data_IF_908615900244
#
_entry.id   IF_908615900244
#
_cell.length_a   1.000
_cell.length_b   1.000
_cell.length_c   1.000
_cell.angle_alpha   90.00
_cell.angle_beta   90.00
_cell.angle_gamma   90.00
#
_symmetry.space_group_name_H-M   'P 1'
#
loop_
_entity.id
_entity.type
_entity.pdbx_description
1 polymer ?
#
# COMPACT_ATOMS: atom_id res chain seq x y z
N UNK A 1 -15.65 15.81 -27.19
CA UNK A 1 -15.52 17.51 -27.18
C UNK A 1 -17.19 17.61 -27.33
N UNK A 2 -18.28 17.20 -27.58
CA UNK A 2 -19.41 17.44 -28.13
C UNK A 2 -20.40 17.12 -26.33
N UNK A 3 -19.94 16.51 -25.57
CA UNK A 3 -20.80 16.58 -23.80
C UNK A 3 -19.97 17.69 -23.31
N UNK A 4 -18.83 17.95 -23.13
CA UNK A 4 -17.99 18.82 -22.57
C UNK A 4 -18.29 20.70 -22.80
N UNK A 5 -18.91 20.50 -23.97
CA UNK A 5 -20.02 22.09 -24.19
C UNK A 5 -21.36 22.00 -23.91
N UNK A 6 -22.11 21.16 -23.21
CA UNK A 6 -23.08 21.01 -22.60
C UNK A 6 -23.03 21.02 -21.62
N UNK A 7 -21.95 20.65 -21.06
CA UNK A 7 -21.52 20.66 -19.26
C UNK A 7 -20.78 21.74 -19.25
N UNK A 8 -20.30 22.90 -20.08
CA UNK A 8 -19.25 24.03 -19.92
C UNK A 8 -20.26 25.35 -18.88
N UNK A 9 -21.78 25.31 -17.89
CA UNK A 9 -22.28 25.80 -17.41
C UNK A 9 -21.76 25.35 -15.80
N UNK A 10 -21.08 24.35 -16.14
CA UNK A 10 -20.79 24.18 -14.22
C UNK A 10 -22.15 23.17 -13.97
N UNK A 11 -23.24 23.26 -14.37
CA UNK A 11 -24.30 23.04 -13.70
C UNK A 11 -24.24 21.27 -13.25
N UNK A 12 -23.08 20.61 -13.46
CA UNK A 12 -23.31 18.86 -13.35
C UNK A 12 -24.12 18.02 -14.43
N UNK A 13 -25.28 18.64 -14.94
CA UNK A 13 -26.50 17.87 -15.74
C UNK A 13 -26.66 18.95 -17.28
N UNK A 14 -26.78 18.46 -18.11
CA UNK A 14 -27.51 19.52 -18.78
C UNK A 14 -28.06 18.20 -19.98
N UNK A 15 -29.33 19.15 -20.33
CA UNK A 15 -30.48 17.73 -21.21
C UNK A 15 -30.19 18.59 -22.76
N UNK A 16 -30.20 17.68 -23.71
CA UNK A 16 -29.99 18.16 -25.09
C UNK A 16 -31.82 17.52 -25.84
N UNK A 17 -32.25 18.38 -26.33
CA UNK A 17 -33.58 17.61 -27.01
C UNK A 17 -33.50 18.04 -28.44
N UNK A 18 -34.05 16.97 -29.32
CA UNK A 18 -33.53 16.55 -30.27
C UNK A 18 -35.00 15.64 -31.65
N UNK A 19 -35.80 16.63 -32.35
CA UNK A 19 -35.20 18.13 -32.97
C UNK A 19 -35.76 18.90 -31.63
N UNK A 20 -35.43 20.27 -31.44
CA UNK A 20 -35.78 20.91 -30.67
C UNK A 20 -36.91 22.23 -31.11
N UNK A 21 -36.99 21.62 -32.60
CA UNK A 21 -38.66 22.78 -33.07
C UNK A 21 -38.90 21.54 -34.55
N UNK A 22 -39.95 22.09 -34.64
CA UNK A 22 -40.73 21.10 -35.66
C UNK A 22 -42.07 21.43 -35.98
N UNK A 23 -42.97 20.99 -37.50
CA UNK A 23 -44.32 21.14 -37.62
C UNK A 23 -45.05 19.33 -37.65
N UNK A 24 -46.25 19.67 -36.92
CA UNK A 24 -46.70 18.17 -36.46
C UNK A 24 -48.05 18.75 -37.86
N UNK A 25 -48.11 17.65 -38.71
CA UNK A 25 -49.59 18.00 -39.30
C UNK A 25 -50.47 17.28 -38.46
N UNK A 26 -52.21 17.51 -39.02
CA UNK A 26 -52.71 16.89 -38.34
C UNK A 26 -52.65 15.35 -38.41
N UNK A 27 -53.21 14.95 -37.09
CA UNK A 27 -52.75 13.52 -36.83
C UNK A 27 -51.27 12.66 -36.96
N UNK A 28 -50.41 13.66 -37.19
CA UNK A 28 -49.05 13.18 -36.75
C UNK A 28 -48.22 13.40 -35.81
N UNK A 29 -47.59 12.01 -35.76
CA UNK A 29 -46.46 11.90 -34.50
C UNK A 29 -45.33 12.22 -34.87
N UNK A 30 -44.81 12.81 -33.53
CA UNK A 30 -43.27 12.74 -33.75
C UNK A 30 -42.65 12.69 -32.83
N UNK A 31 -41.39 11.66 -32.62
CA UNK A 31 -40.77 11.31 -31.68
C UNK A 31 -39.65 12.33 -31.04
N UNK A 32 -39.56 13.03 -30.15
CA UNK A 32 -38.51 13.81 -29.62
C UNK A 32 -37.82 12.72 -28.68
N UNK A 33 -36.39 12.62 -29.01
CA UNK A 33 -35.24 12.65 -28.23
C UNK A 33 -34.50 13.33 -27.15
N UNK A 34 -34.66 13.24 -26.03
CA UNK A 34 -33.63 13.53 -25.01
C UNK A 34 -32.87 12.87 -24.41
N UNK A 35 -31.64 13.48 -24.47
CA UNK A 35 -30.58 13.40 -23.91
C UNK A 35 -29.60 14.09 -22.90
N UNK A 36 -29.31 13.25 -21.81
CA UNK A 36 -28.91 13.71 -20.34
C UNK A 36 -27.37 13.54 -20.70
N UNK A 37 -26.75 14.70 -20.38
CA UNK A 37 -25.40 14.49 -20.21
C UNK A 37 -25.12 15.14 -18.63
N UNK A 38 -23.76 14.54 -17.91
CA UNK A 38 -23.60 14.71 -16.53
C UNK A 38 -21.91 14.49 -16.22
N UNK A 39 -21.76 15.29 -15.18
CA UNK A 39 -20.19 15.12 -14.38
C UNK A 39 -20.59 14.98 -12.80
N UNK A 40 -21.61 15.41 -12.14
CA UNK A 40 -21.67 15.53 -10.74
C UNK A 40 -22.44 14.48 -10.47
N UNK A 41 -22.65 13.93 -9.02
CA UNK A 41 -23.80 13.51 -8.44
C UNK A 41 -24.61 14.70 -8.30
N UNK A 42 -26.03 13.79 -7.66
CA UNK A 42 -27.11 14.56 -7.31
C UNK A 42 -28.61 14.12 -7.82
N UNK A 43 -29.11 15.02 -7.09
CA UNK A 43 -30.51 14.95 -7.90
C UNK A 43 -30.96 16.15 -8.59
N UNK A 44 -31.42 16.18 -9.44
CA UNK A 44 -31.74 17.48 -10.58
C UNK A 44 -33.39 17.36 -10.94
N UNK A 45 -33.95 18.76 -11.65
CA UNK A 45 -35.27 18.90 -11.65
C UNK A 45 -35.05 20.02 -12.23
N UNK A 46 -35.64 19.89 -13.39
CA UNK A 46 -35.70 20.92 -14.74
C UNK A 46 -37.57 20.54 -15.35
N UNK A 47 -37.52 21.60 -15.80
CA UNK A 47 -38.77 21.82 -16.61
C UNK A 47 -38.78 21.99 -18.18
N UNK A 48 -39.32 20.56 -18.63
CA UNK A 48 -39.09 20.68 -20.32
C UNK A 48 -40.19 21.72 -20.77
N UNK A 49 -40.20 22.77 -21.66
CA UNK A 49 -40.93 23.61 -22.12
C UNK A 49 -41.70 23.27 -23.88
N UNK A 50 -42.46 22.64 -23.88
CA UNK A 50 -43.18 22.30 -25.05
C UNK A 50 -44.33 23.67 -25.59
N UNK A 51 -43.54 24.71 -26.52
CA UNK A 51 -44.33 25.78 -27.45
C UNK A 51 -44.87 25.48 -28.48
N UNK A 52 -46.27 25.46 -28.73
CA UNK A 52 -46.88 25.62 -30.23
C UNK A 52 -47.57 26.76 -30.67
N UNK A 53 -47.27 27.25 -31.70
CA UNK A 53 -47.78 28.05 -32.15
C UNK A 53 -47.82 29.28 -31.21
N UNK A 54 -49.34 29.82 -31.30
CA UNK A 54 -49.95 31.02 -29.74
C UNK A 54 -50.60 30.58 -29.12
N UNK A 55 -50.45 28.88 -28.62
CA UNK A 55 -50.96 28.28 -27.67
C UNK A 55 -49.91 28.57 -26.03
N UNK A 56 -50.30 28.31 -25.27
CA UNK A 56 -50.30 28.18 -23.82
C UNK A 56 -49.08 26.97 -23.40
N UNK A 57 -48.04 27.69 -23.76
CA UNK A 57 -46.83 26.56 -23.00
C UNK A 57 -47.14 25.67 -22.16
N UNK A 58 -46.59 24.12 -22.30
CA UNK A 58 -46.99 22.86 -21.79
C UNK A 58 -45.55 22.78 -21.08
N UNK A 59 -45.68 22.35 -19.64
CA UNK A 59 -44.96 22.32 -18.94
C UNK A 59 -44.51 20.96 -18.77
N UNK A 60 -43.57 20.09 -19.35
CA UNK A 60 -43.32 18.46 -18.42
C UNK A 60 -42.39 18.49 -17.97
N UNK A 61 -42.53 18.28 -16.12
CA UNK A 61 -41.46 17.95 -15.34
C UNK A 61 -40.24 16.82 -15.85
N UNK A 62 -39.22 17.28 -15.45
CA UNK A 62 -38.02 16.27 -15.57
C UNK A 62 -37.32 16.64 -14.17
N UNK A 63 -36.79 14.82 -13.98
CA UNK A 63 -35.97 14.51 -12.75
C UNK A 63 -35.26 13.37 -13.33
N UNK A 64 -33.91 13.69 -12.65
CA UNK A 64 -32.35 13.10 -12.69
C UNK A 64 -32.08 12.70 -11.86
N UNK A 65 -31.24 11.61 -11.61
CA UNK A 65 -30.47 10.81 -9.82
C UNK A 65 -29.37 10.56 -10.88
N UNK A 66 -28.28 11.14 -10.44
CA UNK A 66 -27.13 11.08 -10.76
C UNK A 66 -26.36 9.88 -9.54
N UNK A 67 -26.39 8.59 -9.92
CA UNK A 67 -25.66 7.93 -8.19
C UNK A 67 -23.95 7.62 -9.40
N UNK A 68 -23.43 7.74 -7.98
CA UNK A 68 -21.67 7.24 -8.09
C UNK A 68 -20.56 7.90 -7.81
N UNK A 69 -19.20 7.64 -7.96
CA UNK A 69 -18.64 8.40 -7.84
C UNK A 69 -17.75 9.22 -8.60
N UNK A 70 -17.65 10.42 -9.26
CA UNK A 70 -16.94 11.24 -9.81
C UNK A 70 -15.30 11.10 -10.47
N UNK A 71 -14.82 10.38 -9.39
CA UNK A 71 -13.15 9.85 -8.71
C UNK A 71 -12.77 9.04 -9.07
N UNK A 72 -11.53 9.14 -10.04
CA UNK A 72 -10.92 7.88 -10.16
C UNK A 72 -9.17 7.77 -9.88
N UNK A 73 -9.01 6.49 -9.45
CA UNK A 73 -7.72 6.22 -8.84
C UNK A 73 -6.79 5.95 -10.24
N UNK A 74 -5.99 6.38 -10.23
CA UNK A 74 -4.79 5.84 -11.44
C UNK A 74 -3.74 5.96 -10.57
N UNK A 75 -3.09 4.07 -10.86
CA UNK A 75 -1.91 3.83 -10.47
C UNK A 75 -1.09 4.33 -11.72
N UNK A 76 -0.25 4.72 -11.17
CA UNK A 76 0.95 5.71 -12.22
C UNK A 76 2.07 5.05 -12.53
N UNK A 77 2.53 4.08 -13.25
CA UNK A 77 4.04 3.62 -13.22
C UNK A 77 4.37 2.63 -12.58
N UNK A 78 5.86 1.77 -12.66
CA UNK A 78 6.19 0.35 -12.00
C UNK A 78 5.91 1.38 -10.54
N UNK A 79 5.50 0.36 -9.56
CA UNK A 79 5.67 0.89 -8.15
C UNK A 79 6.33 1.84 -7.04
N UNK A 80 6.54 2.88 -7.48
CA UNK A 80 7.30 3.83 -6.61
C UNK A 80 6.50 5.26 -6.98
N UNK A 81 5.99 5.42 -8.16
CA UNK A 81 4.98 6.45 -8.11
C UNK A 81 3.84 6.87 -7.38
N UNK A 82 3.19 7.63 -6.58
CA UNK A 82 1.99 7.81 -5.66
C UNK A 82 0.98 7.84 -6.44
N UNK A 83 -0.01 7.04 -5.76
CA UNK A 83 -1.49 6.99 -6.62
C UNK A 83 -2.33 8.09 -7.31
N UNK A 84 -2.68 8.50 -8.06
CA UNK A 84 -2.98 9.91 -8.35
C UNK A 84 -4.30 9.65 -8.61
N UNK A 85 -5.26 10.97 -7.75
CA UNK A 85 -6.97 10.82 -7.64
C UNK A 85 -6.72 11.67 -8.54
N UNK A 86 -7.67 11.77 -9.88
CA UNK A 86 -8.25 12.49 -10.81
C UNK A 86 -9.82 12.75 -10.76
N UNK A 87 -10.05 14.44 -11.51
CA UNK A 87 -10.91 14.45 -10.95
C UNK A 87 -11.90 15.40 -12.22
N UNK A 88 -13.19 15.38 -12.70
CA UNK A 88 -13.23 16.09 -13.76
C UNK A 88 -14.27 17.39 -13.91
N UNK A 89 -14.75 17.73 -13.25
CA UNK A 89 -15.60 18.89 -13.03
C UNK A 89 -14.99 20.13 -12.16
N UNK A 90 -16.27 21.18 -12.67
CA UNK A 90 -15.67 22.53 -12.16
C UNK A 90 -14.95 22.54 -10.75
N UNK A 91 -15.97 22.29 -9.95
CA UNK A 91 -15.63 22.16 -8.43
C UNK A 91 -14.93 21.55 -7.86
N UNK A 92 -14.77 22.37 -6.45
CA UNK A 92 -13.45 21.26 -5.41
C UNK A 92 -14.55 20.36 -4.65
N UNK A 93 -13.92 19.28 -4.68
CA UNK A 93 -14.26 18.26 -4.01
C UNK A 93 -13.17 17.47 -2.43
N UNK A 94 -14.04 17.72 -1.22
CA UNK A 94 -12.80 17.57 -0.01
C UNK A 94 -13.11 15.90 -0.11
N UNK A 95 -12.59 14.84 -0.24
CA UNK A 95 -12.33 13.63 -0.17
C UNK A 95 -11.83 13.64 2.16
N UNK A 96 -12.57 12.54 2.33
CA UNK A 96 -12.11 12.33 4.10
C UNK A 96 -12.10 11.34 4.21
N UNK A 97 -10.91 10.48 4.66
CA UNK A 97 -10.52 9.32 3.87
C UNK A 97 -10.61 8.19 5.30
N UNK A 98 -11.16 7.28 5.50
CA UNK A 98 -11.42 5.91 7.09
C UNK A 98 -10.66 4.74 6.16
N UNK A 99 -10.21 4.06 7.41
CA UNK A 99 -9.91 2.70 6.55
C UNK A 99 -10.08 1.24 7.62
N UNK A 100 -10.43 0.80 7.19
CA UNK A 100 -10.97 -0.41 7.48
C UNK A 100 -10.07 -1.65 7.60
N UNK A 101 -9.91 -2.54 8.47
CA UNK A 101 -9.62 -3.38 8.04
C UNK A 101 -10.41 -4.70 8.19
N UNK A 102 -10.60 -5.89 7.22
CA UNK A 102 -11.41 -7.21 7.71
C UNK A 102 -10.87 -8.31 8.44
N UNK A 103 -11.45 -8.17 9.26
CA UNK A 103 -11.94 -9.11 10.22
C UNK A 103 -12.17 -10.71 10.67
N UNK A 104 -11.62 -12.06 10.36
CA UNK A 104 -12.39 -13.18 9.30
C UNK A 104 -13.16 -13.46 10.92
N UNK A 105 -13.62 -12.94 11.48
CA UNK A 105 -13.96 -13.67 13.10
C UNK A 105 -15.50 -12.58 13.36
N UNK A 106 -15.35 -11.34 12.45
CA UNK A 106 -16.39 -9.88 12.85
C UNK A 106 -17.39 -10.34 12.82
N UNK A 107 -18.42 -10.49 13.60
CA UNK A 107 -19.51 -10.83 14.06
C UNK A 107 -20.91 -9.80 13.80
N UNK A 108 -20.06 -8.12 14.00
CA UNK A 108 -21.06 -7.07 13.94
C UNK A 108 -21.86 -7.01 12.82
N UNK A 109 -22.79 -6.67 13.09
CA UNK A 109 -23.76 -6.48 11.50
C UNK A 109 -24.48 -4.86 11.19
N UNK A 110 -24.28 -4.16 12.27
CA UNK A 110 -24.57 -2.57 12.50
C UNK A 110 -23.87 -2.04 13.65
N UNK A 111 -23.43 -0.70 12.90
CA UNK A 111 -22.74 0.34 13.16
C UNK A 111 -23.80 1.40 13.73
N UNK A 112 -23.46 2.39 14.49
CA UNK A 112 -24.38 3.35 15.28
C UNK A 112 -23.82 4.31 15.53
N UNK A 113 -23.41 5.42 14.79
CA UNK A 113 -22.68 6.44 14.82
C UNK A 113 -23.57 7.46 15.18
N UNK A 114 -22.56 8.46 16.69
CA UNK A 114 -22.96 9.55 17.30
C UNK A 114 -22.13 10.47 16.70
N UNK A 115 -22.65 11.58 16.26
CA UNK A 115 -22.04 12.92 15.30
C UNK A 115 -22.18 13.88 16.30
N UNK A 116 -21.39 15.07 17.06
CA UNK A 116 -22.05 16.00 17.30
C UNK A 116 -21.32 17.71 16.69
N UNK A 117 -22.21 18.19 15.67
CA UNK A 117 -22.42 18.73 14.78
C UNK A 117 -22.03 18.11 13.14
N UNK A 118 -21.05 18.62 12.34
CA UNK A 118 -20.26 18.06 10.70
C UNK A 118 -19.81 16.59 10.97
N UNK A 119 -20.07 15.45 10.75
CA UNK A 119 -19.26 14.60 10.84
C UNK A 119 -17.67 14.65 10.07
N UNK A 120 -17.78 15.69 8.62
CA UNK A 120 -16.46 15.59 8.46
C UNK A 120 -16.11 17.05 8.21
N UNK A 121 -16.27 17.63 9.86
CA UNK A 121 -15.58 19.10 9.37
C UNK A 121 -14.18 19.09 8.70
N UNK A 122 -14.05 20.17 8.19
CA UNK A 122 -12.52 20.81 7.55
C UNK A 122 -12.06 21.15 8.42
N UNK A 123 -10.54 20.58 8.40
CA UNK A 123 -9.70 20.66 9.18
C UNK A 123 -8.56 21.86 9.09
N UNK A 124 -8.56 22.45 9.66
CA UNK A 124 -7.64 23.72 9.50
C UNK A 124 -6.09 23.31 9.41
N UNK A 125 -5.52 23.60 8.37
CA UNK A 125 -4.01 23.70 8.31
C UNK A 125 -3.07 23.73 9.23
N UNK A 126 -3.52 24.33 10.25
CA UNK A 126 -2.84 24.66 11.40
C UNK A 126 -3.26 23.56 12.19
N UNK A 127 -4.00 22.73 12.36
CA UNK A 127 -4.52 21.74 13.71
C UNK A 127 -4.28 20.32 13.34
N UNK A 128 -3.07 19.46 12.69
CA UNK A 128 -2.95 18.41 12.22
C UNK A 128 -1.32 18.14 12.28
N UNK A 129 -0.75 17.83 13.91
CA UNK A 129 -1.22 16.40 14.67
C UNK A 129 -0.84 16.80 16.05
N UNK A 130 -1.75 16.56 17.17
CA UNK A 130 -1.37 16.26 18.31
C UNK A 130 -2.59 15.91 19.39
N UNK A 131 -3.02 14.56 18.81
CA UNK A 131 -3.75 13.85 20.13
C UNK A 131 -2.81 12.83 20.05
N UNK A 132 -1.79 13.36 21.37
CA UNK A 132 -0.87 11.92 22.30
C UNK A 132 -0.52 13.26 23.50
N UNK A 133 -0.68 12.51 24.23
CA UNK A 133 -0.92 12.84 25.68
C UNK A 133 0.89 13.11 26.13
N UNK A 134 1.20 13.94 26.85
CA UNK A 134 2.42 14.42 27.57
C UNK A 134 3.47 15.04 27.43
N UNK A 135 4.35 15.97 27.69
CA UNK A 135 5.96 16.46 28.07
C UNK A 135 6.00 17.47 26.89
N UNK A 136 7.09 18.22 28.01
CA UNK A 136 7.61 19.91 27.74
C UNK A 136 8.82 19.61 26.91
N UNK A 137 8.99 19.94 25.69
CA UNK A 137 10.67 20.66 25.49
C UNK A 137 10.71 20.99 24.02
N UNK A 138 10.74 22.58 23.64
CA UNK A 138 11.19 23.14 22.35
C UNK A 138 12.71 22.50 22.68
N UNK A 139 13.88 22.43 21.42
CA UNK A 139 13.51 24.06 20.18
C UNK A 139 13.39 23.60 19.35
N UNK A 140 13.30 24.89 18.49
CA UNK A 140 13.88 25.09 17.06
C UNK A 140 15.05 24.71 15.81
N UNK A 141 14.16 24.06 14.95
CA UNK A 141 15.06 24.83 13.56
C UNK A 141 14.15 25.12 12.65
N UNK A 142 13.74 26.26 11.84
CA UNK A 142 12.67 26.80 10.74
C UNK A 142 13.73 26.53 9.43
N UNK A 143 13.40 25.57 8.49
CA UNK A 143 13.62 25.49 7.08
C UNK A 143 12.35 26.14 6.44
N UNK A 144 12.67 27.06 6.14
CA UNK A 144 11.77 28.32 5.04
C UNK A 144 11.66 27.30 3.64
N UNK A 145 10.73 27.16 2.88
CA UNK A 145 10.47 26.97 1.46
C UNK A 145 9.54 27.45 0.94
N UNK A 146 10.53 29.19 0.18
CA UNK A 146 9.44 29.78 -0.36
C UNK A 146 8.43 29.41 -1.54
N UNK A 147 7.15 29.83 -0.76
CA UNK A 147 6.01 29.38 -2.12
C UNK A 147 5.46 31.04 -2.35
N UNK A 148 5.45 31.26 -3.35
CA UNK A 148 5.27 32.73 -4.05
C UNK A 148 3.47 32.21 -3.95
N UNK A 149 3.00 33.17 -3.35
CA UNK A 149 0.96 33.05 -3.24
C UNK A 149 0.73 33.98 -4.58
N UNK A 150 0.11 33.57 -5.24
CA UNK A 150 -0.52 33.98 -6.25
C UNK A 150 -1.88 34.02 -6.25
N UNK A 151 -2.58 35.11 -5.60
CA UNK A 151 -3.80 36.08 -5.24
C UNK A 151 -4.81 35.42 -6.67
N UNK A 152 -5.50 34.21 -6.67
CA UNK A 152 -6.05 34.24 -7.89
C UNK A 152 -7.73 34.87 -7.93
N UNK A 153 -8.10 35.96 -7.89
CA UNK A 153 -9.52 36.74 -7.81
C UNK A 153 -10.32 36.38 -9.03
N UNK A 154 -11.60 35.71 -8.50
CA UNK A 154 -12.49 35.53 -9.21
C UNK A 154 -12.84 36.96 -10.00
N UNK A 155 -12.76 36.87 -11.32
CA UNK A 155 -12.96 37.60 -12.55
C UNK A 155 -13.98 37.38 -12.87
N UNK A 156 -15.71 37.87 -12.61
CA UNK A 156 -16.81 37.57 -13.20
C UNK A 156 -16.92 38.32 -14.62
N UNK A 157 -17.28 38.25 -15.42
CA UNK A 157 -17.93 39.12 -16.45
C UNK A 157 -19.71 39.05 -16.22
N UNK A 158 -19.52 40.08 -16.03
CA UNK A 158 -20.97 40.74 -15.97
C UNK A 158 -21.59 40.56 -17.62
N UNK A 159 -22.78 39.93 -17.36
CA UNK A 159 -23.87 39.52 -18.56
C UNK A 159 -25.03 39.81 -17.27
N UNK A 160 -26.06 41.09 -17.07
CA UNK A 160 -26.88 41.41 -16.58
C UNK A 160 -28.18 40.82 -17.86
N UNK A 161 -29.13 40.14 -16.81
CA UNK A 161 -30.49 40.06 -17.70
C UNK A 161 -31.23 39.85 -15.98
N UNK A 162 -32.23 40.79 -15.12
CA UNK A 162 -32.33 40.66 -13.90
C UNK A 162 -33.40 39.58 -13.87
N UNK A 163 -33.70 38.66 -13.53
CA UNK A 163 -34.98 38.48 -12.75
C UNK A 163 -34.81 38.18 -11.04
N UNK A 164 -35.31 39.30 -9.91
CA UNK A 164 -34.55 39.49 -8.33
C UNK A 164 -36.11 38.72 -8.42
N UNK A 165 -35.89 37.42 -7.97
CA UNK A 165 -36.26 36.56 -7.16
C UNK A 165 -36.29 36.36 -5.79
N UNK A 166 -36.84 37.26 -4.94
CA UNK A 166 -36.94 36.90 -3.59
C UNK A 166 -36.35 35.90 -2.48
N UNK A 167 -35.40 35.85 -2.28
CA UNK A 167 -34.90 34.82 -1.02
C UNK A 167 -35.53 34.93 0.20
N UNK A 168 -36.83 33.75 0.31
CA UNK A 168 -37.31 33.54 1.39
C UNK A 168 -36.83 32.19 2.24
N UNK A 169 -35.04 32.17 2.65
CA UNK A 169 -34.67 31.10 3.16
C UNK A 169 -35.34 30.63 4.71
N UNK A 170 -35.78 29.43 4.36
CA UNK A 170 -35.92 28.24 5.50
C UNK A 170 -34.92 28.84 6.90
N UNK A 171 -35.21 28.62 7.98
CA UNK A 171 -34.14 28.56 8.61
C UNK A 171 -32.90 26.90 8.69
N UNK A 172 -31.98 26.93 8.55
CA UNK A 172 -30.92 25.79 8.50
C UNK A 172 -30.94 25.66 9.76
N UNK A 173 -31.55 25.34 10.42
CA UNK A 173 -31.14 24.26 11.79
C UNK A 173 -30.02 23.64 11.52
N UNK A 174 -28.94 24.38 12.50
CA UNK A 174 -27.46 23.56 12.57
C UNK A 174 -27.98 22.19 13.75
N UNK A 175 -27.65 21.04 12.91
CA UNK A 175 -27.80 19.85 13.53
C UNK A 175 -26.28 19.61 14.58
N UNK A 176 -26.95 19.75 15.89
CA UNK A 176 -26.32 19.82 17.09
C UNK A 176 -25.93 18.46 16.98
N UNK A 177 -26.97 17.22 16.55
CA UNK A 177 -26.52 16.24 17.35
C UNK A 177 -26.99 15.61 15.91
N UNK A 178 -26.43 14.05 15.29
CA UNK A 178 -26.81 13.36 14.38
C UNK A 178 -26.50 11.86 14.69
N UNK A 179 -27.36 10.79 14.58
CA UNK A 179 -27.07 9.63 14.32
C UNK A 179 -27.20 8.87 13.30
N UNK A 180 -25.96 8.32 12.64
CA UNK A 180 -26.63 7.48 11.50
C UNK A 180 -26.36 5.95 12.21
N UNK A 181 -27.19 5.25 11.52
CA UNK A 181 -27.37 3.32 11.06
C UNK A 181 -26.86 2.97 10.40
N UNK A 182 -25.92 2.38 10.21
CA UNK A 182 -25.28 1.69 8.82
C UNK A 182 -25.01 0.16 9.03
N UNK A 183 -24.98 -0.21 7.80
CA UNK A 183 -24.11 -1.74 7.66
C UNK A 183 -22.92 -1.79 8.67
N UNK A 184 -22.36 -2.72 8.89
CA UNK A 184 -21.12 -2.61 9.49
C UNK A 184 -19.66 -3.35 8.36
N UNK A 185 -19.28 -2.33 8.27
CA UNK A 185 -18.12 -2.21 6.43
C UNK A 185 -16.90 -3.35 7.14
N UNK A 186 -16.80 -2.59 8.49
CA UNK A 186 -15.05 -3.29 8.98
C UNK A 186 -14.71 -2.64 10.16
N UNK A 187 -13.78 -2.79 10.87
CA UNK A 187 -13.15 -2.72 12.15
C UNK A 187 -12.22 -1.37 11.41
N UNK A 188 -12.77 0.02 11.91
CA UNK A 188 -11.93 1.50 12.06
C UNK A 188 -10.41 1.17 12.65
N UNK A 189 -9.12 1.50 11.35
CA UNK A 189 -7.40 1.43 11.40
C UNK A 189 -6.88 2.39 11.03
N UNK A 190 -5.78 2.23 11.84
CA UNK A 190 -4.54 3.26 11.16
C UNK A 190 -3.68 2.06 10.76
N UNK A 191 -3.56 0.76 10.61
CA UNK A 191 -2.56 -0.56 10.55
C UNK A 191 -3.25 -1.39 10.02
N UNK A 192 -2.60 -2.50 9.10
CA UNK A 192 -1.67 -1.89 8.68
C UNK A 192 -1.18 -1.04 7.10
N UNK A 193 -2.58 -0.86 6.90
CA UNK A 193 -2.66 0.24 5.90
C UNK A 193 -2.78 1.44 6.44
N UNK A 194 -2.44 2.43 6.24
CA UNK A 194 -2.47 4.04 5.89
C UNK A 194 -2.37 5.19 4.95
N UNK A 195 -3.20 6.27 5.06
CA UNK A 195 -3.76 7.01 3.19
C UNK A 195 -3.18 8.47 4.39
N UNK A 196 -2.24 8.98 3.24
CA UNK A 196 -1.39 10.44 4.03
C UNK A 196 -1.99 11.60 2.32
N UNK A 197 -2.62 12.67 2.51
CA UNK A 197 -3.46 13.04 3.97
C UNK A 197 -4.72 12.70 4.32
N UNK A 198 -5.08 12.40 5.37
CA UNK A 198 -6.33 12.10 5.68
C UNK A 198 -7.43 12.81 4.73
N UNK A 199 -7.33 14.08 5.28
CA UNK A 199 -8.48 14.88 4.38
C UNK A 199 -7.64 15.52 3.30
N UNK A 200 -8.11 15.24 2.00
CA UNK A 200 -7.88 16.14 0.70
C UNK A 200 -8.25 16.93 -0.22
N UNK A 201 -8.43 18.35 -0.79
CA UNK A 201 -9.42 19.01 -1.67
C UNK A 201 -8.91 18.49 -2.74
N UNK A 202 -9.48 17.95 -3.92
CA UNK A 202 -9.35 17.74 -5.29
C UNK A 202 -9.77 18.76 -5.64
N UNK A 203 -8.93 19.48 -6.75
CA UNK A 203 -9.20 20.81 -7.62
C UNK A 203 -10.09 20.27 -8.64
N UNK A 204 -11.29 21.02 -9.18
CA UNK A 204 -11.97 20.79 -10.19
C UNK A 204 -10.93 20.86 -11.18
N UNK A 205 -11.45 19.45 -12.24
CA UNK A 205 -10.83 19.34 -13.23
C UNK A 205 -8.85 18.89 -13.13
N UNK A 206 -8.68 18.93 -12.01
CA UNK A 206 -7.59 18.54 -11.66
C UNK A 206 -7.14 17.11 -11.41
N UNK A 207 -6.14 16.93 -10.59
CA UNK A 207 -5.81 16.02 -10.09
C UNK A 207 -5.01 16.28 -8.61
N UNK A 208 -5.13 15.07 -7.67
CA UNK A 208 -3.90 15.41 -6.71
C UNK A 208 -3.11 13.89 -6.12
N UNK A 209 -2.29 13.69 -5.59
CA UNK A 209 -1.55 12.39 -5.11
C UNK A 209 -1.66 12.39 -3.96
N UNK A 210 -2.31 11.01 -3.40
CA UNK A 210 -2.43 10.61 -2.13
C UNK A 210 -1.01 9.56 -1.77
N UNK A 211 -0.47 9.14 -0.56
CA UNK A 211 0.17 7.85 -0.55
C UNK A 211 -0.59 7.39 0.31
N UNK A 212 -0.27 5.79 0.09
CA UNK A 212 -1.03 4.81 0.63
C UNK A 212 0.23 3.88 1.20
N UNK A 213 0.12 3.64 2.01
CA UNK A 213 1.40 2.98 2.92
C UNK A 213 0.85 1.68 3.33
N UNK A 214 1.78 0.51 3.60
CA UNK A 214 1.45 -0.79 4.00
C UNK A 214 2.81 -1.12 5.21
N UNK A 215 2.62 -0.93 6.31
CA UNK A 215 3.34 -1.35 7.55
C UNK A 215 2.82 -2.63 8.15
N UNK A 216 3.25 -3.50 7.83
CA UNK A 216 2.91 -5.43 7.92
C UNK A 216 3.23 -5.37 9.59
N UNK A 217 2.70 -6.12 10.57
CA UNK A 217 2.80 -6.36 11.85
C UNK A 217 4.05 -7.84 11.58
N UNK A 218 4.69 -7.65 12.67
CA UNK A 218 6.31 -9.10 12.63
C UNK A 218 5.26 -10.33 12.64
N UNK A 219 5.29 -10.90 11.54
CA UNK A 219 4.78 -12.58 11.15
C UNK A 219 5.32 -13.43 12.14
N UNK A 220 4.14 -13.87 13.15
CA UNK A 220 4.14 -14.95 13.98
C UNK A 220 5.54 -16.27 13.59
N UNK A 221 6.23 -16.80 14.73
CA UNK A 221 7.00 -17.97 13.79
C UNK A 221 6.23 -18.92 13.11
N UNK A 222 4.87 -19.21 14.12
CA UNK A 222 4.02 -20.75 13.93
C UNK A 222 3.37 -19.88 12.14
N UNK A 223 3.49 -19.25 11.20
CA UNK A 223 3.11 -18.15 10.12
C UNK A 223 3.94 -18.10 8.93
N UNK A 224 3.83 -18.70 8.13
CA UNK A 224 4.56 -18.35 6.72
C UNK A 224 4.38 -17.69 5.70
N UNK A 225 2.76 -17.44 5.71
CA UNK A 225 2.72 -16.47 5.48
C UNK A 225 0.52 -16.17 5.75
N UNK A 226 1.07 -14.50 5.66
CA UNK A 226 -0.61 -13.89 6.57
C UNK A 226 -1.01 -12.94 5.26
N UNK A 227 -1.89 -12.94 4.86
CA UNK A 227 -2.97 -12.13 3.83
C UNK A 227 -3.72 -10.87 4.63
N UNK A 228 -3.13 -9.51 4.51
CA UNK A 228 -3.82 -9.05 5.17
C UNK A 228 -4.72 -8.04 4.31
N UNK A 229 -6.40 -7.87 4.57
CA UNK A 229 -7.23 -7.33 3.87
C UNK A 229 -7.73 -6.27 4.37
N UNK A 230 -7.85 -5.00 3.70
CA UNK A 230 -8.31 -3.60 4.63
C UNK A 230 -9.11 -3.09 2.77
N UNK A 231 -9.70 -1.93 3.56
CA UNK A 231 -10.48 -0.94 2.29
C UNK A 231 -10.34 0.01 3.11
N UNK A 232 -9.94 1.35 2.19
CA UNK A 232 -10.56 2.82 2.39
C UNK A 232 -11.55 3.49 1.77
N UNK A 233 -12.08 4.15 2.84
CA UNK A 233 -13.62 4.84 1.84
C UNK A 233 -13.22 6.35 1.85
N UNK A 234 -13.26 6.83 1.18
CA UNK A 234 -13.32 8.44 0.65
C UNK A 234 -14.89 9.54 0.88
N UNK A 235 -15.37 10.23 2.01
CA UNK A 235 -16.13 10.75 2.07
C UNK A 235 -16.31 11.85 1.17
N UNK A 236 -16.83 12.30 0.36
CA UNK A 236 -17.03 13.43 -0.20
C UNK A 236 -18.21 14.03 0.17
N UNK A 237 -17.26 15.45 0.04
CA UNK A 237 -17.67 16.85 0.64
C UNK A 237 -17.58 17.77 -0.67
N UNK A 238 -18.78 18.74 -0.58
CA UNK A 238 -18.52 20.05 -1.42
C UNK A 238 -18.62 21.16 -0.66
N UNK A 239 -16.79 21.84 -0.35
CA UNK A 239 -17.13 23.21 0.18
C UNK A 239 -18.18 24.12 0.02
N UNK A 240 -17.77 24.68 -1.49
CA UNK A 240 -18.98 25.30 -1.76
C UNK A 240 -20.30 25.15 -1.82
N UNK A 241 -21.12 26.40 -1.40
CA UNK A 241 -22.45 26.24 -1.26
C UNK A 241 -23.17 26.00 -2.79
N UNK A 242 -22.77 27.36 -3.47
CA UNK A 242 -23.31 26.93 -5.26
C UNK A 242 -22.79 25.85 -5.57
N UNK A 243 -22.18 25.01 -5.47
CA UNK A 243 -21.77 23.62 -5.66
C UNK A 243 -22.69 22.84 -5.30
N UNK A 244 -23.16 23.12 -3.79
CA UNK A 244 -24.13 21.80 -2.89
C UNK A 244 -25.46 21.84 -3.34
N UNK A 245 -26.15 23.28 -3.40
CA UNK A 245 -27.06 23.28 -4.11
C UNK A 245 -27.66 24.55 -5.12
N UNK A 246 -28.45 24.12 -5.85
CA UNK A 246 -29.52 25.30 -6.43
C UNK A 246 -31.30 25.00 -6.36
N UNK A 247 -31.46 26.62 -5.47
CA UNK A 247 -33.16 26.49 -4.92
C UNK A 247 -33.63 25.54 -6.40
N UNK A 248 -34.86 25.10 -5.89
CA UNK A 248 -35.36 23.90 -6.68
C UNK A 248 -35.14 23.01 -7.54
N UNK A 249 -33.70 23.21 -7.88
CA UNK A 249 -33.05 22.75 -9.21
C UNK A 249 -32.31 21.67 -8.96
N UNK A 250 -31.41 21.70 -7.84
CA UNK A 250 -30.22 20.86 -7.88
C UNK A 250 -30.38 20.51 -6.06
N UNK A 251 -30.14 19.25 -5.84
CA UNK A 251 -29.50 19.32 -4.42
C UNK A 251 -28.11 17.85 -4.34
N UNK A 252 -27.15 18.08 -3.91
CA UNK A 252 -25.92 17.10 -3.56
C UNK A 252 -25.68 16.72 -2.63
N UNK A 253 -26.10 15.59 -2.11
CA UNK A 253 -26.06 15.16 -0.78
C UNK A 253 -23.95 14.97 -0.76
N UNK A 254 -23.87 15.35 0.77
CA UNK A 254 -22.09 15.01 1.36
C UNK A 254 -22.13 13.93 2.06
N UNK A 255 -20.98 13.86 2.63
CA UNK A 255 -20.10 12.92 3.56
C UNK A 255 -20.99 11.63 3.32
N UNK A 256 -21.96 10.76 4.17
CA UNK A 256 -22.90 9.86 4.19
C UNK A 256 -23.56 9.94 3.91
N UNK A 257 -24.12 10.77 2.76
CA UNK A 257 -25.65 10.85 2.09
C UNK A 257 -25.01 10.74 0.71
N UNK A 258 -23.78 10.45 0.46
CA UNK A 258 -23.59 9.99 -0.89
C UNK A 258 -22.58 8.45 -0.38
N UNK A 259 -23.06 7.44 -1.31
CA UNK A 259 -21.57 6.34 -1.87
C UNK A 259 -20.20 7.05 -1.78
N UNK A 260 -19.80 6.12 -0.62
CA UNK A 260 -18.18 6.78 -0.32
C UNK A 260 -16.93 6.32 -1.40
N UNK A 261 -16.02 6.96 -2.24
CA UNK A 261 -15.16 6.09 -2.85
C UNK A 261 -14.47 5.50 -2.72
N UNK A 262 -14.78 3.53 -2.77
CA UNK A 262 -14.03 2.44 -1.91
C UNK A 262 -12.68 2.29 -3.03
N UNK A 263 -11.48 1.99 -1.83
CA UNK A 263 -10.28 1.60 -2.57
C UNK A 263 -10.59 0.41 -1.75
N UNK A 264 -9.95 -1.27 -2.60
CA UNK A 264 -9.73 -2.37 -1.96
C UNK A 264 -7.95 -2.42 -1.42
N UNK A 265 -7.77 -2.61 -0.48
CA UNK A 265 -6.01 -2.87 -0.02
C UNK A 265 -6.30 -4.38 0.03
N UNK A 266 -5.40 -4.99 -0.53
CA UNK A 266 -4.59 -6.21 -0.12
C UNK A 266 -3.07 -6.22 -0.05
N UNK A 267 -2.25 -7.17 0.59
CA UNK A 267 -0.93 -6.89 1.18
C UNK A 267 -0.85 -8.44 1.61
N UNK A 268 0.43 -9.20 1.21
CA UNK A 268 0.58 -10.01 2.02
C UNK A 268 2.36 -10.36 2.65
N UNK A 269 2.48 -11.45 3.48
CA UNK A 269 4.02 -10.95 4.77
C UNK A 269 4.11 -12.22 4.42
N UNK A 270 5.09 -12.89 3.51
CA UNK A 270 6.01 -14.05 4.03
C UNK A 270 7.14 -13.80 4.52
N UNK A 271 7.22 -15.12 5.37
CA UNK A 271 8.57 -15.29 5.92
C UNK A 271 9.51 -15.34 5.31
N UNK A 272 11.02 -14.83 5.20
CA UNK A 272 12.25 -15.06 4.20
C UNK A 272 12.66 -16.29 4.62
N UNK A 273 12.56 -17.42 3.76
CA UNK A 273 12.91 -18.15 4.09
C UNK A 273 13.60 -19.25 3.05
N UNK A 274 14.63 -19.59 3.00
CA UNK A 274 15.23 -20.66 1.59
C UNK A 274 14.97 -21.93 2.08
N UNK A 275 14.31 -22.93 0.64
CA UNK A 275 14.91 -23.92 0.79
C UNK A 275 16.11 -24.22 0.43
N UNK A 276 16.70 -25.39 1.89
CA UNK A 276 17.83 -26.40 1.85
C UNK A 276 18.29 -27.42 1.67
N UNK A 277 17.98 -27.66 0.03
CA UNK A 277 17.89 -29.15 -0.59
C UNK A 277 20.07 -29.81 0.21
N UNK A 278 19.95 -30.85 0.79
CA UNK A 278 21.26 -31.44 0.83
C UNK A 278 21.24 -32.59 0.59
N UNK A 279 22.97 -33.17 0.30
CA UNK A 279 23.27 -34.55 -1.01
C UNK A 279 22.31 -35.71 0.37
N UNK A 280 22.13 -35.54 1.19
CA UNK A 280 21.63 -36.64 2.44
C UNK A 280 20.99 -36.23 3.23
N UNK A 281 20.08 -37.44 3.46
CA UNK A 281 18.30 -36.53 4.52
C UNK A 281 19.08 -36.60 5.95
N UNK A 282 20.37 -36.68 6.31
CA UNK A 282 21.07 -36.19 7.66
C UNK A 282 21.68 -35.15 7.58
N UNK A 283 21.29 -34.03 6.32
CA UNK A 283 21.67 -32.69 6.74
C UNK A 283 23.32 -32.74 6.08
N UNK A 284 24.28 -32.00 6.34
CA UNK A 284 25.65 -31.94 5.62
C UNK A 284 26.63 -32.81 6.70
N UNK A 285 27.49 -33.97 6.27
CA UNK A 285 28.25 -34.58 7.15
C UNK A 285 29.61 -34.81 6.27
N UNK A 286 30.41 -34.23 6.72
CA UNK A 286 31.79 -34.17 6.52
C UNK A 286 32.27 -35.45 6.85
N UNK A 287 33.28 -36.25 6.83
CA UNK A 287 34.02 -37.25 6.63
C UNK A 287 35.71 -36.82 6.59
N UNK A 288 36.56 -36.84 7.30
CA UNK A 288 37.91 -36.59 7.49
C UNK A 288 38.88 -37.49 8.35
N UNK A 289 39.99 -37.75 8.12
CA UNK A 289 40.72 -38.41 8.58
C UNK A 289 41.96 -37.88 9.10
N UNK A 290 42.66 -38.17 10.24
CA UNK A 290 43.69 -37.18 10.58
C UNK A 290 45.41 -37.87 9.63
N UNK A 291 45.01 -39.03 8.69
CA UNK A 291 46.12 -38.90 7.73
C UNK A 291 45.87 -38.13 6.46
N UNK A 292 44.85 -37.34 6.50
CA UNK A 292 44.54 -35.89 5.24
C UNK A 292 45.55 -34.94 5.66
N UNK A 293 46.35 -34.77 6.96
CA UNK A 293 47.31 -33.92 6.73
C UNK A 293 48.74 -34.47 6.27
N UNK A 294 48.78 -35.92 5.99
CA UNK A 294 50.09 -36.31 5.64
C UNK A 294 50.20 -36.10 4.46
N UNK A 295 50.82 -35.50 3.97
CA UNK A 295 51.56 -35.82 1.97
C UNK A 295 52.35 -37.03 1.72
N UNK A 296 51.49 -37.66 0.43
CA UNK A 296 52.08 -39.02 -0.19
C UNK A 296 53.71 -38.47 0.15
N UNK A 297 54.35 -37.26 -0.35
CA UNK A 297 55.81 -37.05 0.03
C UNK A 297 56.59 -36.66 1.09
N UNK A 298 57.66 -38.03 1.63
CA UNK A 298 57.97 -37.88 3.05
C UNK A 298 58.76 -36.68 3.62
N UNK A 299 58.82 -35.95 2.17
CA UNK A 299 59.78 -34.53 2.46
C UNK A 299 59.12 -33.45 2.43
N UNK A 300 57.80 -33.13 2.49
CA UNK A 300 56.93 -31.73 2.59
C UNK A 300 57.01 -31.57 3.76
N UNK A 301 56.80 -32.70 4.60
CA UNK A 301 56.41 -32.03 6.10
C UNK A 301 54.56 -32.98 6.06
N UNK A 302 54.19 -32.17 7.49
CA UNK A 302 52.87 -32.62 7.31
C UNK A 302 52.28 -31.40 7.45
N UNK A 303 50.76 -31.08 7.20
CA UNK A 303 50.05 -30.39 6.79
C UNK A 303 49.86 -29.66 8.20
N UNK A 304 49.45 -28.27 7.86
CA UNK A 304 48.57 -27.12 9.14
C UNK A 304 47.16 -28.01 9.01
N UNK A 305 46.35 -27.60 7.89
CA UNK A 305 45.00 -27.74 7.84
C UNK A 305 44.93 -28.70 6.39
N UNK A 306 44.27 -29.51 6.76
CA UNK A 306 43.23 -30.17 4.86
C UNK A 306 41.70 -30.32 5.30
N UNK A 307 41.16 -29.84 4.15
CA UNK A 307 39.78 -29.43 3.45
C UNK A 307 39.48 -30.27 2.82
N UNK A 308 38.07 -30.65 3.37
CA UNK A 308 36.72 -31.20 2.87
C UNK A 308 35.53 -30.42 2.26
N UNK A 309 35.00 -30.29 1.07
CA UNK A 309 34.45 -29.65 0.60
C UNK A 309 32.58 -30.48 0.11
N UNK A 310 31.87 -29.94 0.83
CA UNK A 310 30.59 -30.24 0.24
C UNK A 310 29.58 -29.34 -0.54
N UNK A 311 28.57 -29.58 -1.26
CA UNK A 311 27.54 -28.60 -1.59
C UNK A 311 26.48 -29.12 -1.32
N UNK A 312 25.41 -27.86 -0.34
CA UNK A 312 24.18 -27.75 -0.74
C UNK A 312 23.52 -26.54 -1.69
N UNK A 313 22.13 -26.98 -1.85
CA UNK A 313 21.18 -26.24 -2.73
C UNK A 313 20.44 -25.28 -2.02
N UNK A 314 20.68 -24.03 -2.14
CA UNK A 314 19.75 -22.79 -1.51
C UNK A 314 18.65 -22.13 -2.60
N UNK A 315 17.40 -22.57 -2.46
CA UNK A 315 16.48 -22.33 -3.30
C UNK A 315 15.34 -21.04 -2.63
N UNK A 316 15.13 -19.99 -3.77
CA UNK A 316 14.01 -18.91 -3.24
C UNK A 316 12.74 -19.95 -3.75
N UNK A 317 12.05 -19.89 -2.84
CA UNK A 317 10.45 -20.30 -3.00
C UNK A 317 9.90 -19.05 -2.93
N UNK A 318 10.08 -18.08 -2.87
CA UNK A 318 9.20 -17.01 -2.37
C UNK A 318 8.42 -16.06 -3.74
N UNK A 319 8.20 -14.83 -3.48
CA UNK A 319 7.62 -13.95 -4.91
C UNK A 319 8.63 -12.94 -4.68
N UNK A 320 9.55 -13.08 -3.55
CA UNK A 320 10.49 -11.69 -3.87
C UNK A 320 11.50 -12.06 -3.93
N UNK A 321 12.87 -11.13 -4.26
CA UNK A 321 14.74 -11.44 -4.13
C UNK A 321 14.67 -11.15 -2.53
N UNK A 322 15.21 -12.17 -2.17
CA UNK A 322 15.56 -12.85 -0.99
C UNK A 322 17.53 -12.13 -0.90
N UNK A 323 17.45 -10.65 0.28
CA UNK A 323 19.22 -10.68 0.60
C UNK A 323 19.37 -11.02 1.81
N UNK A 324 20.52 -11.75 1.92
CA UNK A 324 21.28 -12.80 2.77
C UNK A 324 22.37 -13.04 2.99
N UNK A 325 23.00 -13.37 4.32
CA UNK A 325 24.01 -14.14 4.59
C UNK A 325 24.33 -15.13 5.05
N UNK A 326 25.14 -16.07 5.10
CA UNK A 326 25.61 -17.09 5.50
C UNK A 326 26.49 -16.91 6.80
N UNK A 327 26.59 -17.74 7.67
CA UNK A 327 26.69 -17.52 8.99
C UNK A 327 27.64 -19.21 9.59
N UNK A 328 29.00 -18.89 9.02
CA UNK A 328 29.51 -20.56 9.49
C UNK A 328 30.75 -20.01 10.58
N UNK A 329 31.62 -21.09 11.08
CA UNK A 329 32.73 -20.54 12.46
C UNK A 329 33.97 -21.63 12.01
N UNK A 330 35.03 -21.62 12.06
CA UNK A 330 35.97 -22.47 12.34
C UNK A 330 35.53 -23.90 13.33
N UNK A 331 35.41 -24.91 12.50
CA UNK A 331 36.48 -25.62 11.28
C UNK A 331 35.39 -25.26 10.35
N UNK A 332 34.04 -24.64 10.37
CA UNK A 332 33.55 -24.77 9.09
C UNK A 332 33.33 -23.23 8.48
N UNK A 333 33.39 -23.13 7.23
CA UNK A 333 33.63 -22.44 6.23
C UNK A 333 33.14 -22.49 5.08
N UNK A 334 32.69 -21.17 4.21
CA UNK A 334 32.10 -21.03 2.93
C UNK A 334 33.37 -20.72 2.27
N UNK A 335 33.18 -21.77 1.02
CA UNK A 335 34.14 -21.55 -0.09
C UNK A 335 33.56 -20.35 -1.04
N UNK A 336 34.62 -19.15 -1.59
CA UNK A 336 34.39 -18.58 -2.52
C UNK A 336 32.56 -19.25 -3.63
N UNK A 337 31.75 -18.51 -3.61
CA UNK A 337 30.58 -18.56 -4.56
C UNK A 337 30.96 -17.91 -5.40
N UNK A 338 30.94 -19.14 -6.60
CA UNK A 338 31.08 -17.96 -8.19
C UNK A 338 30.48 -16.56 -8.22
N UNK A 339 31.42 -16.00 -8.08
CA UNK A 339 30.72 -14.24 -7.88
C UNK A 339 29.61 -14.04 -9.75
N UNK A 340 30.24 -14.58 -10.39
CA UNK A 340 29.63 -14.53 -12.00
C UNK A 340 27.94 -14.61 -12.10
N UNK A 341 27.18 -15.10 -11.33
CA UNK A 341 25.71 -15.17 -11.29
C UNK A 341 24.78 -14.21 -10.15
N UNK A 342 25.35 -13.25 -9.37
CA UNK A 342 24.75 -13.24 -8.32
C UNK A 342 25.25 -11.35 -8.06
N UNK A 343 26.06 -10.93 -8.92
CA UNK A 343 26.71 -9.23 -8.25
C UNK A 343 25.88 -8.58 -9.37
N UNK A 344 24.94 -7.77 -8.82
CA UNK A 344 24.66 -6.58 -9.44
C UNK A 344 24.83 -5.38 -8.02
N UNK A 345 25.71 -4.98 -7.47
CA UNK A 345 26.29 -4.31 -6.77
C UNK A 345 25.64 -2.61 -6.87
N UNK A 346 25.01 -2.29 -6.00
CA UNK A 346 24.95 -0.94 -5.92
C UNK A 346 25.54 -0.09 -5.31
N UNK A 347 26.41 1.28 -6.17
CA UNK A 347 27.26 1.88 -5.78
C UNK A 347 26.71 2.25 -4.31
N UNK A 348 27.96 2.36 -3.90
CA UNK A 348 28.14 3.37 -2.34
C UNK A 348 29.12 2.52 -1.42
N UNK A 349 30.08 3.42 -1.27
CA UNK A 349 31.04 3.77 0.02
C UNK A 349 31.05 3.29 1.33
N UNK A 350 31.87 1.89 1.39
CA UNK A 350 32.84 1.79 2.57
C UNK A 350 32.82 0.22 2.92
N UNK A 351 34.11 0.23 3.28
CA UNK A 351 34.37 -1.21 3.23
C UNK A 351 34.62 -1.22 5.03
N UNK A 352 33.66 -2.25 5.61
CA UNK A 352 33.82 -2.82 6.94
C UNK A 352 33.66 -4.42 6.49
N UNK A 353 34.03 -4.89 7.24
CA UNK A 353 34.68 -6.28 6.82
C UNK A 353 33.52 -7.36 7.50
N UNK A 354 32.35 -7.17 6.55
CA UNK A 354 31.23 -7.88 6.64
C UNK A 354 30.90 -8.65 5.29
N UNK A 355 30.55 -10.09 5.25
CA UNK A 355 30.58 -10.97 4.14
C UNK A 355 29.85 -9.99 3.60
N UNK A 356 30.26 -10.16 2.16
CA UNK A 356 29.15 -9.91 0.91
C UNK A 356 27.86 -10.38 0.91
N UNK A 357 26.63 -9.27 0.98
CA UNK A 357 25.05 -10.02 0.89
C UNK A 357 24.86 -10.44 -0.21
N UNK A 358 24.41 -11.85 -0.12
CA UNK A 358 23.73 -12.56 -1.43
C UNK A 358 22.41 -12.58 -1.60
N UNK A 359 22.24 -12.59 -2.96
CA UNK A 359 20.71 -12.34 -3.41
C UNK A 359 20.26 -13.14 -4.11
N UNK A 360 18.99 -13.67 -3.84
CA UNK A 360 18.55 -14.95 -4.52
C UNK A 360 17.17 -14.24 -4.99
N UNK A 361 17.27 -14.43 -6.83
CA UNK A 361 15.57 -13.87 -6.77
C UNK A 361 14.38 -15.09 -6.91
N UNK A 362 13.22 -15.02 -7.08
CA UNK A 362 12.33 -15.53 -7.25
C UNK A 362 12.67 -16.90 -8.02
N UNK A 363 12.17 -18.34 -7.37
CA UNK A 363 12.72 -19.68 -8.34
C UNK A 363 14.21 -19.65 -8.68
N UNK A 364 14.97 -18.53 -8.13
CA UNK A 364 16.27 -19.15 -8.55
C UNK A 364 17.06 -20.12 -7.51
N UNK A 365 17.69 -21.38 -8.12
CA UNK A 365 18.83 -21.36 -6.97
C UNK A 365 20.40 -21.34 -7.12
N UNK A 366 21.09 -21.56 -5.80
CA UNK A 366 22.46 -21.44 -5.83
C UNK A 366 23.18 -22.42 -5.15
N UNK A 367 24.29 -23.07 -5.24
CA UNK A 367 24.86 -24.17 -4.77
C UNK A 367 26.00 -23.46 -4.01
N UNK A 368 25.82 -23.49 -2.58
CA UNK A 368 27.24 -22.77 -1.91
C UNK A 368 28.03 -23.93 -1.68
N UNK A 369 29.14 -23.90 -1.12
CA UNK A 369 30.14 -24.85 -0.74
C UNK A 369 30.75 -24.32 0.52
N UNK A 370 30.35 -25.37 1.42
CA UNK A 370 30.74 -25.78 2.45
C UNK A 370 31.91 -26.61 3.02
N UNK A 371 33.11 -26.09 3.60
CA UNK A 371 34.19 -26.91 3.47
C UNK A 371 34.46 -27.20 5.00
N UNK A 372 35.03 -27.95 5.57
CA UNK A 372 35.46 -28.77 7.09
C UNK A 372 36.94 -28.41 7.10
N UNK A 373 37.47 -27.64 7.60
CA UNK A 373 38.70 -27.42 7.65
C UNK A 373 39.05 -28.65 8.89
N UNK A 374 40.04 -29.58 8.64
CA UNK A 374 40.96 -30.74 9.29
C UNK A 374 41.88 -29.77 9.98
N UNK A 375 42.19 -29.83 11.13
CA UNK A 375 43.17 -28.75 11.42
C UNK A 375 43.97 -29.59 12.57
N UNK A 376 45.55 -29.25 12.14
CA UNK A 376 46.61 -30.19 12.93
C UNK A 376 46.30 -30.29 14.52
N UNK A 377 45.73 -29.12 15.18
CA UNK A 377 45.34 -28.97 16.90
C UNK A 377 44.28 -29.49 16.90
N UNK A 378 43.75 -30.08 16.22
CA UNK A 378 42.03 -31.16 16.61
C UNK A 378 42.86 -32.36 17.09
N UNK A 379 44.29 -32.58 16.64
CA UNK A 379 45.09 -33.76 17.21
C UNK A 379 45.02 -34.10 18.42
N UNK A 380 45.46 -32.40 19.09
CA UNK A 380 45.39 -32.66 20.69
C UNK A 380 44.37 -32.82 21.18
N UNK A 381 42.92 -32.69 20.97
CA UNK A 381 41.77 -32.20 21.21
C UNK A 381 41.05 -33.75 21.98
N UNK A 382 41.84 -34.77 21.01
CA UNK A 382 41.69 -36.52 21.48
C UNK A 382 42.13 -36.34 23.15
N UNK A 383 43.36 -35.92 23.71
CA UNK A 383 43.99 -36.06 24.50
C UNK A 383 42.81 -35.13 25.82
N UNK A 384 42.36 -34.08 25.67
CA UNK A 384 41.84 -33.17 26.49
C UNK A 384 40.62 -33.74 26.99
N UNK A 385 40.12 -33.42 28.37
CA UNK A 385 38.96 -34.10 29.07
C UNK A 385 37.62 -33.29 28.22
N UNK A 386 36.71 -33.83 28.35
CA UNK A 386 34.86 -33.42 27.83
C UNK A 386 35.25 -31.88 28.27
N UNK A 387 35.05 -31.71 29.60
CA UNK A 387 34.92 -30.35 29.99
C UNK A 387 36.23 -29.06 29.84
N UNK A 388 37.45 -29.45 29.06
CA UNK A 388 38.10 -28.33 28.41
C UNK A 388 37.79 -28.26 26.55
N UNK A 389 36.78 -29.07 26.14
CA UNK A 389 36.58 -29.40 24.62
C UNK A 389 35.66 -28.20 24.60
N UNK A 390 35.76 -27.27 23.29
CA UNK A 390 34.96 -26.75 22.68
C UNK A 390 33.79 -26.79 22.42
N UNK A 391 32.64 -25.75 22.21
CA UNK A 391 30.99 -26.03 22.49
C UNK A 391 30.92 -26.88 20.96
N UNK A 392 30.04 -27.94 21.10
CA UNK A 392 29.59 -28.10 19.71
C UNK A 392 30.93 -29.56 19.15
N UNK A 393 31.79 -29.81 19.94
CA UNK A 393 33.08 -31.10 19.98
C UNK A 393 32.93 -31.96 21.05
N UNK A 394 32.38 -32.81 20.21
CA UNK A 394 32.52 -34.58 21.15
C UNK A 394 33.65 -35.13 20.89
N UNK A 395 34.19 -35.52 21.87
CA UNK A 395 35.32 -36.54 21.82
C UNK A 395 34.56 -37.90 21.96
N UNK A 396 34.61 -39.11 20.59
CA UNK A 396 34.32 -40.01 21.22
C UNK A 396 35.33 -41.35 21.47
N UNK A 397 34.86 -42.40 22.03
CA UNK A 397 36.21 -43.46 22.50
C UNK A 397 35.08 -45.06 22.07
N UNK A 398 35.28 -46.07 21.39
CA UNK A 398 34.91 -46.76 20.67
C UNK A 398 35.57 -48.12 21.66
N UNK A 399 35.02 -49.23 21.70
CA UNK A 399 35.59 -50.37 22.44
C UNK A 399 36.89 -50.78 21.97
N UNK A 400 36.86 -50.70 20.55
CA UNK A 400 37.97 -51.36 19.59
C UNK A 400 39.55 -50.59 19.63
N UNK A 401 39.16 -49.18 20.49
CA UNK A 401 40.33 -47.86 20.72
C UNK A 401 40.19 -47.09 20.22
N UNK A 402 39.60 -46.99 18.74
CA UNK A 402 39.41 -45.97 17.79
C UNK A 402 38.76 -45.02 18.35
N UNK A 403 39.51 -43.46 18.22
CA UNK A 403 38.92 -42.05 18.70
C UNK A 403 38.36 -41.65 17.29
N UNK A 404 36.98 -41.11 17.53
CA UNK A 404 36.82 -39.74 16.62
C UNK A 404 36.32 -38.28 17.41
N UNK A 405 36.38 -37.47 16.64
CA UNK A 405 35.87 -36.36 17.04
C UNK A 405 34.81 -35.72 16.20
N UNK A 406 33.41 -35.61 16.63
CA UNK A 406 32.61 -35.13 16.28
C UNK A 406 32.10 -33.52 16.30
N UNK A 407 31.96 -32.61 15.30
CA UNK A 407 32.14 -31.10 15.20
C UNK A 407 30.68 -31.11 15.18
N UNK A 408 29.74 -29.87 15.38
CA UNK A 408 28.47 -30.14 15.47
C UNK A 408 27.86 -28.59 15.20
N UNK A 409 27.47 -27.69 14.33
CA UNK A 409 27.06 -26.25 14.29
C UNK A 409 26.24 -26.39 13.11
N UNK A 410 25.11 -25.25 13.46
CA UNK A 410 24.14 -24.87 12.71
C UNK A 410 24.72 -24.20 11.42
N UNK A 411 24.26 -24.18 9.94
CA UNK A 411 23.98 -23.21 9.46
C UNK A 411 23.44 -21.89 9.50
N UNK A 412 24.02 -20.66 9.96
CA UNK A 412 22.71 -19.40 10.13
C UNK A 412 22.92 -18.51 8.45
N UNK A 413 21.69 -18.43 8.64
CA UNK A 413 21.01 -17.82 7.34
C UNK A 413 20.42 -16.58 7.92
N UNK A 414 21.08 -15.55 7.47
CA UNK A 414 20.70 -14.32 8.62
C UNK A 414 20.21 -12.98 7.17
N UNK A 415 18.88 -12.58 7.35
CA UNK A 415 18.07 -11.88 6.21
C UNK A 415 18.65 -10.59 6.47
N UNK A 416 18.44 -9.63 5.42
CA UNK A 416 18.23 -8.39 5.16
C UNK A 416 17.83 -7.33 6.05
N UNK A 417 16.43 -7.82 6.90
CA UNK A 417 15.58 -8.17 7.88
C UNK A 417 15.85 -8.42 8.93
N UNK A 418 16.85 -8.84 9.16
CA UNK A 418 17.63 -9.52 10.83
C UNK A 418 16.79 -10.54 11.26
N UNK A 419 16.15 -10.86 10.39
CA UNK A 419 15.21 -12.57 10.34
C UNK A 419 16.54 -13.81 10.35
N UNK A 420 16.90 -14.83 11.44
CA UNK A 420 17.26 -16.01 10.96
C UNK A 420 16.93 -16.94 10.69
N UNK A 421 17.30 -17.97 9.97
CA UNK A 421 16.93 -19.37 9.54
C UNK A 421 17.97 -20.04 9.75
N UNK A 422 17.95 -21.51 10.72
CA UNK A 422 18.65 -22.16 11.54
C UNK A 422 18.83 -23.66 10.84
#
# INVERSE_FOLDING_TARGET
EFAAAFLSHGKGVAFHVQPSTGTLAAFQQLIIEITAYNNMWGEYRDDLVCKVGDLEPKVIPMQMTVKGCPIFLQMTGPQTEQPIIRYSTKYYIRLDWEIYNLEQDDQKLVDLLMFFGDPFPPKDMAESETASTGSTSEPENALKLDQTAVPCGSVYPASQTADEEVITGEPTTEKIVSVLIRPHEGVPADNPYSITPRQIVVPGGGSISVCISFTPRVLPETETEVQCEAFALGFMSLDDELAKTVPDKVHRGDGYEVPPFRVDLEGFVGAALLKVDTDHDRGMVFYSVASDLVLDQPLLGVLTESVTTQSLKLTNCTKVPLHFRLLLSLPFSLSSTDPQKSTKTSHGKEEKEQQPQLVLYPQQNMLVKVSFHTAREFLTYQCLPDTQLLPGVEALRFENGERKLKFKQNLVIEHSNGTTQV
#
